data_IF_952372997879
#
_entry.id   IF_952372997879
#
_cell.length_a   1.000
_cell.length_b   1.000
_cell.length_c   1.000
_cell.angle_alpha   90.00
_cell.angle_beta   90.00
_cell.angle_gamma   90.00
#
_symmetry.space_group_name_H-M   'P 1'
#
loop_
_entity.id
_entity.type
_entity.pdbx_description
1 polymer ?
#
# COMPACT_ATOMS: atom_id res chain seq x y z
N UNK A 1 21.88 6.75 -8.28
CA UNK A 1 21.28 5.23 -8.72
C UNK A 1 20.31 5.53 -9.65
N UNK A 2 20.54 6.42 -10.84
CA UNK A 2 19.86 6.23 -11.94
C UNK A 2 19.84 5.09 -13.24
N UNK A 3 18.65 5.22 -13.80
CA UNK A 3 19.26 4.61 -14.80
C UNK A 3 20.36 4.69 -16.26
N UNK A 4 20.82 5.92 -16.19
CA UNK A 4 21.58 6.24 -16.85
C UNK A 4 22.01 7.48 -16.15
N UNK A 5 23.21 7.57 -15.80
CA UNK A 5 23.91 8.51 -14.96
C UNK A 5 24.74 9.24 -16.16
N UNK A 6 24.88 10.93 -15.92
CA UNK A 6 25.92 11.70 -17.10
C UNK A 6 24.67 13.01 -16.57
N UNK A 7 25.79 13.80 -17.88
CA UNK A 7 25.55 15.20 -17.92
C UNK A 7 24.49 15.07 -19.25
N UNK A 8 23.79 16.41 -18.94
CA UNK A 8 22.84 16.28 -19.11
C UNK A 8 22.41 17.70 -20.55
N UNK A 9 22.56 18.59 -21.04
CA UNK A 9 21.92 19.18 -21.78
C UNK A 9 20.66 18.99 -22.04
N UNK A 10 19.78 20.40 -21.22
CA UNK A 10 17.96 20.52 -21.25
C UNK A 10 17.96 21.74 -21.23
N UNK A 11 16.43 21.65 -21.71
CA UNK A 11 16.05 23.14 -22.32
C UNK A 11 15.81 24.08 -20.62
N UNK A 12 16.36 25.50 -20.58
CA UNK A 12 16.39 26.43 -19.33
C UNK A 12 14.93 26.17 -18.51
N UNK A 13 13.93 25.85 -19.49
CA UNK A 13 12.41 25.53 -18.46
C UNK A 13 12.29 24.13 -18.00
N UNK A 14 13.46 23.42 -18.06
CA UNK A 14 13.57 21.81 -17.32
C UNK A 14 13.11 22.03 -15.83
N UNK A 15 12.43 21.59 -15.12
CA UNK A 15 12.32 20.81 -13.73
C UNK A 15 13.37 19.39 -13.15
N UNK A 16 13.47 19.05 -11.86
CA UNK A 16 14.13 17.93 -11.66
C UNK A 16 13.68 17.19 -12.09
N UNK A 17 12.04 16.45 -12.23
CA UNK A 17 11.47 16.00 -13.02
C UNK A 17 11.73 15.29 -14.16
N UNK A 18 12.02 16.47 -15.04
CA UNK A 18 12.30 16.29 -16.61
C UNK A 18 13.98 15.85 -16.68
N UNK A 19 14.76 16.04 -15.69
CA UNK A 19 15.81 15.64 -15.94
C UNK A 19 15.96 14.10 -15.50
N UNK A 20 15.22 13.53 -14.53
CA UNK A 20 15.12 12.33 -14.36
C UNK A 20 14.70 11.59 -15.09
N UNK A 21 13.66 11.80 -15.92
CA UNK A 21 12.83 11.49 -16.88
C UNK A 21 14.17 11.07 -17.87
N UNK A 22 14.94 12.03 -18.45
CA UNK A 22 16.35 12.23 -19.26
C UNK A 22 17.07 11.42 -18.94
N UNK A 23 17.14 11.07 -17.93
CA UNK A 23 18.32 10.10 -17.41
C UNK A 23 17.38 8.40 -17.06
N UNK A 24 16.23 8.25 -17.85
CA UNK A 24 16.18 7.12 -17.69
C UNK A 24 14.68 6.75 -16.37
N UNK A 25 14.78 7.55 -15.48
CA UNK A 25 13.98 7.32 -14.46
C UNK A 25 15.23 6.75 -13.28
N UNK A 26 14.79 6.28 -12.24
CA UNK A 26 15.38 5.73 -10.56
C UNK A 26 15.37 4.49 -11.25
N UNK A 27 16.57 3.86 -11.07
CA UNK A 27 16.80 2.44 -10.96
C UNK A 27 16.38 1.55 -9.67
N UNK A 28 16.40 0.18 -9.55
CA UNK A 28 15.75 -0.82 -8.74
C UNK A 28 16.83 -0.05 -7.62
N UNK A 29 18.20 0.14 -7.45
CA UNK A 29 18.82 0.83 -6.08
C UNK A 29 18.35 2.13 -5.90
N UNK A 30 17.97 3.04 -6.24
CA UNK A 30 17.75 4.15 -6.17
C UNK A 30 16.71 4.52 -5.25
N UNK A 31 17.00 5.25 -4.39
CA UNK A 31 15.77 6.16 -3.57
C UNK A 31 14.94 6.91 -4.16
N UNK A 32 13.37 6.70 -4.28
CA UNK A 32 12.46 7.56 -4.44
C UNK A 32 11.95 8.61 -2.88
N UNK A 33 12.67 8.51 -1.92
CA UNK A 33 12.23 9.35 -0.60
C UNK A 33 13.31 10.41 -0.64
N UNK A 34 14.85 10.68 -1.03
CA UNK A 34 15.14 11.49 -0.85
C UNK A 34 16.45 11.68 -2.11
N UNK A 35 15.70 12.60 -3.25
CA UNK A 35 16.30 13.10 -4.58
C UNK A 35 16.69 14.55 -4.12
N UNK A 36 18.33 14.82 -3.91
CA UNK A 36 18.78 16.39 -3.49
C UNK A 36 19.42 16.89 -5.01
N UNK A 37 18.88 18.10 -4.97
CA UNK A 37 19.61 18.98 -6.39
C UNK A 37 20.17 20.00 -5.59
N UNK A 38 21.80 19.83 -5.68
CA UNK A 38 22.89 20.63 -5.59
C UNK A 38 23.09 22.09 -6.06
N UNK A 39 23.37 22.95 -5.95
CA UNK A 39 23.59 24.33 -6.41
C UNK A 39 24.88 24.84 -5.54
N UNK A 40 25.96 24.75 -6.76
CA UNK A 40 27.34 25.49 -6.28
C UNK A 40 27.89 24.56 -4.70
N UNK A 41 27.66 23.60 -4.76
CA UNK A 41 28.08 22.52 -3.33
C UNK A 41 26.74 22.63 -2.23
N UNK A 42 25.58 23.32 -2.46
CA UNK A 42 24.84 23.59 -1.28
C UNK A 42 23.55 22.44 -1.93
N UNK A 43 22.53 21.98 -0.88
CA UNK A 43 21.58 21.52 -1.24
C UNK A 43 20.64 22.87 -1.25
N UNK A 44 19.91 22.76 -2.39
CA UNK A 44 18.76 24.20 -3.06
C UNK A 44 17.23 23.28 -2.83
N UNK A 45 17.42 21.84 -3.15
CA UNK A 45 16.06 21.41 -3.28
C UNK A 45 16.04 19.67 -2.99
N UNK A 46 15.30 19.71 -2.31
CA UNK A 46 14.93 17.66 -1.65
C UNK A 46 13.65 17.08 -2.35
N UNK A 47 13.63 16.29 -2.97
CA UNK A 47 12.02 15.68 -3.44
C UNK A 47 12.06 14.57 -3.10
N UNK A 48 10.67 13.75 -2.47
CA UNK A 48 9.91 12.94 -2.26
C UNK A 48 8.85 12.40 -2.90
N UNK A 49 9.30 11.61 -3.76
CA UNK A 49 8.46 11.27 -4.49
C UNK A 49 7.02 11.00 -3.85
N UNK A 50 6.65 10.14 -3.04
CA UNK A 50 5.81 9.59 -2.23
C UNK A 50 4.92 10.63 -1.99
N UNK A 51 5.72 11.68 -1.42
CA UNK A 51 4.82 13.12 -0.91
C UNK A 51 4.62 13.61 -1.89
N UNK A 52 5.00 14.03 -3.23
CA UNK A 52 4.43 14.45 -4.63
C UNK A 52 3.39 13.74 -4.94
N UNK A 53 3.63 12.56 -5.27
CA UNK A 53 2.80 11.19 -5.64
C UNK A 53 1.01 11.46 -4.77
N UNK A 54 1.19 11.42 -3.50
CA UNK A 54 -0.18 11.09 -2.32
C UNK A 54 -0.74 12.26 -2.20
N UNK A 55 0.31 13.09 -1.68
CA UNK A 55 -0.12 14.53 -1.05
C UNK A 55 0.12 15.93 -2.19
N UNK A 56 0.45 15.44 -3.32
CA UNK A 56 0.88 16.72 -4.36
C UNK A 56 1.78 17.66 -3.92
N UNK A 57 2.60 17.65 -3.49
CA UNK A 57 3.65 17.97 -2.80
C UNK A 57 4.43 18.15 -3.58
N UNK A 58 4.40 19.62 -4.76
CA UNK A 58 5.36 19.81 -5.82
C UNK A 58 6.54 20.83 -5.40
N UNK A 59 6.73 21.23 -3.78
CA UNK A 59 7.96 21.99 -3.98
C UNK A 59 9.69 21.89 -4.55
N UNK A 60 9.87 20.46 -4.03
CA UNK A 60 10.98 20.40 -4.25
C UNK A 60 11.50 19.88 -5.71
N UNK A 61 10.00 20.24 -7.00
CA UNK A 61 10.60 19.61 -8.24
C UNK A 61 10.67 21.44 -8.94
N UNK A 62 12.26 21.83 -7.85
CA UNK A 62 12.70 23.13 -9.02
C UNK A 62 12.93 23.08 -10.48
N UNK A 63 13.33 24.55 -10.82
CA UNK A 63 13.30 24.65 -11.76
C UNK A 63 14.99 24.91 -11.65
N UNK A 64 15.41 23.74 -12.97
CA UNK A 64 17.43 23.72 -12.93
C UNK A 64 18.02 24.42 -13.63
N UNK A 65 19.19 25.01 -12.98
CA UNK A 65 20.22 25.98 -13.64
C UNK A 65 21.60 25.21 -14.14
N UNK A 66 22.69 25.60 -14.82
CA UNK A 66 23.62 24.99 -15.06
C UNK A 66 24.44 24.71 -13.94
N UNK A 67 25.09 23.59 -14.01
CA UNK A 67 25.71 23.33 -13.33
C UNK A 67 25.39 22.60 -12.15
N UNK A 68 23.66 22.35 -11.71
CA UNK A 68 22.78 21.77 -10.97
C UNK A 68 23.45 20.22 -11.12
N UNK A 69 23.63 19.43 -10.03
CA UNK A 69 23.99 18.10 -9.65
C UNK A 69 22.67 17.34 -8.82
N UNK A 70 22.10 16.33 -9.80
CA UNK A 70 21.08 15.98 -9.02
C UNK A 70 21.86 14.38 -8.15
N UNK A 71 21.39 14.40 -7.56
CA UNK A 71 22.06 13.11 -6.37
C UNK A 71 20.58 12.12 -6.21
N UNK A 72 20.90 10.86 -6.65
CA UNK A 72 19.95 9.63 -6.09
C UNK A 72 20.96 9.24 -5.28
N UNK A 73 20.34 8.53 -4.20
CA UNK A 73 21.45 7.60 -3.42
C UNK A 73 20.57 6.44 -3.56
N UNK A 74 21.06 5.29 -2.49
CA UNK A 74 20.33 3.95 -2.51
C UNK A 74 19.05 4.01 -1.71
N UNK A 75 17.91 3.04 -1.98
CA UNK A 75 16.81 3.32 -0.68
C UNK A 75 17.44 2.43 0.40
N UNK A 76 16.49 3.02 1.93
CA UNK A 76 17.29 2.79 3.56
C UNK A 76 16.48 1.39 2.80
N UNK A 77 15.05 1.12 2.89
CA UNK A 77 14.15 0.14 3.11
C UNK A 77 13.20 -0.41 2.55
N UNK A 78 13.14 -1.21 1.71
CA UNK A 78 11.97 -1.71 0.92
C UNK A 78 11.07 -3.38 1.58
N UNK A 79 9.96 -2.55 1.86
CA UNK A 79 8.92 -3.64 2.47
C UNK A 79 7.71 -4.22 1.11
N UNK A 80 7.66 -5.06 1.64
CA UNK A 80 6.21 -5.85 0.18
C UNK A 80 5.14 -5.83 0.80
N UNK A 81 3.85 -5.45 0.22
CA UNK A 81 2.53 -5.87 0.71
C UNK A 81 1.54 -6.34 -0.19
N UNK A 82 0.73 -7.44 0.43
CA UNK A 82 -0.29 -8.74 -0.26
C UNK A 82 -1.09 -8.61 0.42
N UNK A 83 -2.18 -9.37 -0.35
CA UNK A 83 -3.29 -9.88 0.12
C UNK A 83 -4.12 -8.42 -0.16
N UNK A 84 -5.26 -8.26 1.14
CA UNK A 84 -6.16 -7.25 0.63
C UNK A 84 -6.26 -5.66 0.86
N UNK A 85 -5.34 -5.16 0.39
CA UNK A 85 -5.10 -3.67 0.08
C UNK A 85 -5.56 -3.14 -1.17
N UNK A 86 -5.46 -2.18 -1.06
CA UNK A 86 -6.13 -1.77 -2.94
C UNK A 86 -4.80 -1.40 -3.62
N UNK A 87 -3.36 -1.66 -2.89
CA UNK A 87 -2.24 -1.51 -4.24
C UNK A 87 -1.46 -2.01 -3.62
N UNK A 88 -1.13 -4.04 -3.76
CA UNK A 88 -0.26 -4.69 -3.60
C UNK A 88 1.12 -4.56 -4.38
N UNK A 89 2.21 -4.05 -3.89
CA UNK A 89 3.61 -3.85 -4.30
C UNK A 89 4.50 -3.71 -3.18
N UNK A 90 6.05 -3.25 -3.96
CA UNK A 90 6.92 -2.80 -3.01
C UNK A 90 6.62 -1.22 -2.34
N UNK A 91 6.99 -1.11 -1.55
CA UNK A 91 6.91 0.35 -0.97
C UNK A 91 8.56 0.63 -0.16
N UNK A 92 9.34 1.62 -0.60
CA UNK A 92 10.23 2.13 0.42
C UNK A 92 10.01 2.63 1.21
N UNK A 93 10.42 2.45 2.79
CA UNK A 93 9.77 3.07 3.94
C UNK A 93 11.38 3.80 4.45
N UNK A 94 10.91 5.10 5.11
CA UNK A 94 11.99 5.90 6.15
C UNK A 94 11.94 5.38 7.30
N UNK A 95 12.72 5.14 8.45
CA UNK A 95 13.49 4.82 9.68
C UNK A 95 12.07 4.86 10.66
N UNK A 96 11.17 6.43 10.42
CA UNK A 96 10.79 7.08 11.39
C UNK A 96 8.95 6.22 10.74
N UNK A 97 8.98 4.99 9.70
CA UNK A 97 7.92 5.39 8.96
C UNK A 97 7.11 3.63 9.62
N UNK A 98 6.24 3.62 9.95
CA UNK A 98 5.11 2.57 10.47
C UNK A 98 4.36 2.11 9.43
N UNK A 99 3.95 0.72 9.87
CA UNK A 99 2.37 -0.03 9.30
C UNK A 99 1.56 0.73 9.12
N UNK A 100 0.98 1.25 9.45
CA UNK A 100 -0.05 2.62 9.85
C UNK A 100 0.17 3.38 7.74
N UNK A 101 1.50 3.73 8.25
CA UNK A 101 2.17 4.75 7.36
C UNK A 101 2.29 3.48 5.96
N UNK A 102 2.73 2.52 5.36
CA UNK A 102 2.55 1.66 4.91
C UNK A 102 1.31 1.21 4.11
N UNK A 103 0.35 0.81 5.13
CA UNK A 103 -0.81 0.76 4.75
C UNK A 103 -1.83 1.87 3.86
N UNK A 104 -1.41 3.57 4.45
CA UNK A 104 -2.15 4.63 3.65
C UNK A 104 -0.99 4.80 2.27
N UNK A 105 -0.24 4.02 2.02
CA UNK A 105 0.43 4.23 0.45
C UNK A 105 0.16 3.20 -0.13
N UNK A 106 -0.21 1.59 0.46
CA UNK A 106 -0.93 0.77 -0.23
C UNK A 106 -2.55 1.26 -0.44
N UNK A 107 -3.22 2.38 -0.50
CA UNK A 107 -4.42 3.06 -0.20
C UNK A 107 -5.38 2.31 0.64
N UNK A 108 -5.00 1.26 1.34
CA UNK A 108 -5.79 1.29 2.83
C UNK A 108 -6.19 -0.11 2.22
N UNK A 109 -7.21 -0.96 2.92
CA UNK A 109 -7.64 -2.02 3.11
C UNK A 109 -8.77 -2.31 1.94
N UNK A 110 -8.62 -3.69 1.32
CA UNK A 110 -10.28 -3.62 0.36
C UNK A 110 -11.19 -3.66 1.08
N UNK A 111 -12.64 -4.01 0.50
CA UNK A 111 -13.87 -4.04 1.22
C UNK A 111 -13.53 -5.30 2.01
N UNK A 112 -13.34 -6.48 1.53
CA UNK A 112 -13.16 -7.64 2.29
C UNK A 112 -12.05 -7.76 3.21
N UNK A 113 -11.03 -7.03 3.21
CA UNK A 113 -10.47 -7.25 4.09
C UNK A 113 -10.74 -8.05 5.61
N UNK A 114 -9.83 -8.87 6.16
CA UNK A 114 -9.73 -8.80 7.53
C UNK A 114 -8.91 -7.90 8.46
N UNK A 115 -9.43 -6.61 8.91
CA UNK A 115 -9.03 -5.28 9.23
C UNK A 115 -8.12 -4.94 10.78
N UNK A 116 -8.57 -6.79 11.55
CA UNK A 116 -8.54 -6.66 13.42
C UNK A 116 -7.02 -6.89 13.50
N UNK A 117 -6.07 -7.61 12.39
CA UNK A 117 -4.99 -7.95 12.25
C UNK A 117 -4.04 -7.98 11.05
N UNK A 118 -2.70 -8.01 11.14
CA UNK A 118 -1.87 -7.88 9.79
C UNK A 118 -0.97 -8.85 10.32
N UNK A 119 -0.68 -9.70 9.38
CA UNK A 119 0.41 -10.40 9.18
C UNK A 119 1.89 -10.08 9.10
N UNK A 120 3.07 -9.93 9.25
CA UNK A 120 4.56 -9.52 8.94
C UNK A 120 5.48 -10.37 9.38
N UNK A 121 5.74 -10.83 7.62
CA UNK A 121 6.79 -11.85 7.99
C UNK A 121 8.08 -10.96 7.92
N UNK A 122 8.90 -11.73 8.58
CA UNK A 122 10.20 -10.73 9.19
C UNK A 122 11.68 -11.86 8.88
N UNK A 123 13.04 -11.42 8.50
CA UNK A 123 14.28 -12.19 8.64
C UNK A 123 14.33 -12.08 9.74
N UNK A 124 14.77 -13.01 10.76
CA UNK A 124 15.40 -13.06 11.97
C UNK A 124 16.47 -13.99 11.84
N UNK A 125 17.69 -13.60 11.82
CA UNK A 125 19.62 -14.28 11.39
C UNK A 125 18.75 -15.40 10.30
N UNK A 126 18.82 -16.93 10.86
CA UNK A 126 18.72 -17.66 9.25
C UNK A 126 17.26 -18.07 9.22
N UNK A 127 16.31 -17.59 9.89
CA UNK A 127 14.73 -18.13 10.04
C UNK A 127 14.20 -16.95 9.54
N UNK A 128 12.76 -17.20 9.58
CA UNK A 128 11.78 -16.15 9.06
C UNK A 128 10.85 -16.14 10.74
N UNK A 129 10.63 -15.26 11.41
CA UNK A 129 9.66 -14.54 12.27
C UNK A 129 8.60 -14.17 11.36
N UNK A 130 7.29 -14.51 12.27
CA UNK A 130 5.76 -13.91 12.23
C UNK A 130 5.47 -13.07 13.20
N UNK A 131 4.81 -12.13 12.99
CA UNK A 131 4.31 -11.15 13.38
C UNK A 131 2.68 -10.89 13.36
N UNK A 132 1.73 -11.10 14.41
CA UNK A 132 1.01 -10.64 14.10
C UNK A 132 0.41 -9.78 14.69
N UNK A 133 0.43 -8.26 13.77
CA UNK A 133 0.40 -6.80 14.44
C UNK A 133 -1.33 -6.59 14.47
N UNK A 134 -1.85 -6.58 15.51
CA UNK A 134 -3.38 -6.02 15.94
C UNK A 134 -3.65 -4.41 15.60
N UNK A 135 -4.65 -4.08 15.35
CA UNK A 135 -4.80 -2.88 14.57
C UNK A 135 -4.18 -1.51 15.29
N UNK A 136 -4.33 -1.57 16.50
CA UNK A 136 -3.82 -0.84 17.52
C UNK A 136 -2.76 -0.41 17.74
N UNK A 137 -1.99 -1.58 17.42
CA UNK A 137 -0.39 -1.12 16.90
C UNK A 137 -0.06 -0.88 15.87
N UNK A 138 -0.25 -0.81 14.78
CA UNK A 138 -0.39 -0.28 13.52
C UNK A 138 0.58 0.98 13.38
N UNK A 139 0.16 1.89 14.21
CA UNK A 139 0.69 3.53 14.50
C UNK A 139 2.22 3.54 14.74
N UNK A 140 2.23 2.64 16.17
CA UNK A 140 3.40 2.22 16.66
C UNK A 140 4.51 0.96 16.00
N UNK A 141 4.16 0.32 15.05
CA UNK A 141 4.54 -1.02 14.87
C UNK A 141 5.68 -0.82 13.65
N UNK A 142 7.43 -0.26 13.69
CA UNK A 142 8.28 -0.24 12.90
C UNK A 142 8.12 -1.81 11.65
N UNK A 143 8.52 -1.08 10.55
CA UNK A 143 9.03 -1.82 9.92
C UNK A 143 10.45 -1.71 9.03
N UNK A 144 10.95 -2.82 8.92
CA UNK A 144 12.45 -3.42 8.31
C UNK A 144 12.65 -3.83 7.35
N UNK A 145 13.69 -3.40 6.80
CA UNK A 145 14.07 -4.11 5.26
C UNK A 145 14.03 -5.43 4.79
N UNK A 146 13.21 -5.54 3.60
CA UNK A 146 12.57 -6.99 3.52
C UNK A 146 11.92 -7.48 4.06
N UNK A 147 10.95 -6.32 4.83
CA UNK A 147 10.17 -7.25 5.22
C UNK A 147 8.27 -7.58 4.41
N UNK A 148 7.56 -8.70 5.03
CA UNK A 148 6.51 -8.85 3.66
C UNK A 148 5.24 -8.78 4.53
N UNK A 149 4.19 -8.29 4.63
CA UNK A 149 2.91 -7.56 5.33
C UNK A 149 1.95 -8.40 4.00
N UNK A 150 1.35 -9.14 4.99
CA UNK A 150 -0.30 -9.75 4.48
C UNK A 150 -1.29 -9.30 5.14
N UNK A 151 -2.26 -8.92 4.08
CA UNK A 151 -3.73 -8.74 4.74
C UNK A 151 -4.75 -10.15 3.90
N UNK A 152 -5.16 -10.50 5.21
CA UNK A 152 -5.85 -11.62 4.78
C UNK A 152 -7.30 -10.88 4.37
N UNK A 153 -8.32 -12.11 4.04
CA UNK A 153 -9.57 -11.79 3.67
C UNK A 153 -11.12 -11.59 4.81
N UNK A 154 -12.05 -11.34 4.80
CA UNK A 154 -12.70 -12.01 5.42
C UNK A 154 -13.40 -13.10 5.63
N UNK A 155 -13.79 -14.40 6.38
CA UNK A 155 -14.52 -15.81 6.16
C UNK A 155 -15.46 -15.72 4.90
N UNK A 156 -15.32 -16.40 3.74
CA UNK A 156 -16.24 -16.24 2.91
C UNK A 156 -17.38 -16.91 3.26
N UNK A 157 -18.29 -16.25 4.12
CA UNK A 157 -19.19 -17.28 4.26
C UNK A 157 -20.31 -16.39 5.25
N UNK A 158 -21.58 -16.12 5.59
CA UNK A 158 -22.56 -15.49 5.94
C UNK A 158 -22.72 -15.90 6.90
N UNK A 159 -23.27 -14.85 7.96
CA UNK A 159 -23.25 -15.29 9.39
C UNK A 159 -24.61 -15.10 10.00
N UNK A 160 -25.62 -14.44 9.36
CA UNK A 160 -27.18 -14.86 9.38
C UNK A 160 -27.81 -15.31 7.86
N UNK A 161 -27.45 -16.45 7.53
CA UNK A 161 -28.19 -16.80 6.27
C UNK A 161 -28.29 -18.05 5.96
N UNK A 162 -29.98 -18.79 5.82
CA UNK A 162 -30.09 -19.75 6.07
C UNK A 162 -30.78 -20.08 4.65
N UNK A 163 -30.88 -21.15 4.54
CA UNK A 163 -31.18 -21.71 2.65
C UNK A 163 -31.98 -22.68 3.12
N UNK A 164 -33.37 -22.58 2.21
CA UNK A 164 -34.47 -23.40 1.80
C UNK A 164 -33.93 -24.07 0.71
N UNK A 165 -34.48 -25.45 0.50
CA UNK A 165 -33.90 -26.06 -0.79
C UNK A 165 -35.63 -27.01 -0.90
N UNK A 166 -35.56 -27.43 -2.19
CA UNK A 166 -36.68 -28.81 -2.05
C UNK A 166 -38.51 -27.73 -2.78
N UNK A 167 -39.20 -28.16 -1.75
CA UNK A 167 -41.03 -27.98 -2.59
C UNK A 167 -40.96 -27.21 -1.93
N UNK A 168 -40.48 -26.32 -2.15
CA UNK A 168 -41.11 -24.91 -1.37
C UNK A 168 -41.35 -23.95 -2.97
N UNK A 169 -42.27 -22.88 -2.56
CA UNK A 169 -42.26 -21.93 -4.00
C UNK A 169 -41.36 -20.92 -4.36
N UNK A 170 -40.31 -20.52 -3.30
CA UNK A 170 -38.97 -19.76 -3.34
C UNK A 170 -38.16 -20.22 -2.63
N UNK A 171 -37.21 -21.62 -3.46
CA UNK A 171 -35.63 -22.01 -2.82
C UNK A 171 -34.94 -21.00 -2.72
N UNK A 172 -34.28 -20.36 -1.83
CA UNK A 172 -33.28 -19.92 -1.43
C UNK A 172 -32.65 -19.46 -0.51
N UNK A 173 -31.11 -18.46 -0.72
CA UNK A 173 -31.03 -18.15 0.96
C UNK A 173 -31.52 -16.77 1.02
N UNK A 174 -32.37 -16.96 2.67
CA UNK A 174 -32.60 -16.02 3.26
C UNK A 174 -31.74 -15.51 4.92
N UNK A 175 -32.49 -14.22 4.94
CA UNK A 175 -31.22 -13.48 6.13
C UNK A 175 -32.43 -14.35 7.96
N UNK A 176 -31.47 -15.01 8.33
CA UNK A 176 -31.51 -14.92 9.94
C UNK A 176 -31.77 -13.73 10.53
N UNK A 177 -32.95 -14.00 11.90
CA UNK A 177 -33.08 -12.61 12.39
C UNK A 177 -34.33 -11.87 11.98
N UNK A 178 -34.17 -10.88 12.58
CA UNK A 178 -35.23 -10.00 12.60
C UNK A 178 -36.59 -11.13 12.38
N UNK A 179 -37.64 -11.04 11.42
CA UNK A 179 -38.67 -11.71 10.96
C UNK A 179 -38.45 -13.23 11.13
N UNK A 180 -37.36 -14.12 10.78
CA UNK A 180 -37.46 -15.31 10.67
C UNK A 180 -36.59 -15.43 11.82
N UNK A 181 -37.81 -16.67 12.63
CA UNK A 181 -37.02 -17.15 13.48
C UNK A 181 -36.94 -18.83 13.87
N UNK A 182 -38.29 -18.85 13.20
CA UNK A 182 -38.09 -20.44 13.17
C UNK A 182 -38.26 -20.95 11.84
N UNK A 183 -38.80 -22.46 11.77
CA UNK A 183 -38.78 -22.72 10.38
C UNK A 183 -39.99 -22.60 9.69
N UNK A 184 -41.08 -22.31 11.00
CA UNK A 184 -42.40 -21.59 9.79
C UNK A 184 -42.04 -20.49 9.15
N UNK A 185 -41.60 -19.29 9.65
CA UNK A 185 -41.16 -18.20 9.24
C UNK A 185 -40.69 -18.45 8.26
N UNK A 186 -39.65 -18.93 7.83
CA UNK A 186 -38.41 -19.55 6.81
C UNK A 186 -39.42 -19.73 5.29
N UNK A 187 -40.58 -21.16 5.99
CA UNK A 187 -41.25 -21.52 4.88
C UNK A 187 -42.78 -20.30 4.16
N UNK A 188 -42.84 -19.37 5.10
CA UNK A 188 -43.66 -18.51 5.27
C UNK A 188 -42.99 -17.42 4.28
N UNK A 189 -41.80 -17.05 4.35
CA UNK A 189 -40.47 -15.99 3.76
C UNK A 189 -40.59 -16.85 2.12
N UNK A 190 -40.78 -18.65 2.21
CA UNK A 190 -40.81 -18.77 0.70
C UNK A 190 -41.88 -19.21 0.37
N UNK A 191 -43.23 -18.41 0.82
CA UNK A 191 -44.39 -17.82 -0.11
C UNK A 191 -44.90 -20.09 0.33
N UNK A 192 -44.42 -20.23 1.42
CA UNK A 192 -44.91 -21.79 1.10
C UNK A 192 -44.72 -22.96 0.56
N UNK A 193 -45.00 -23.87 1.54
CA UNK A 193 -44.89 -25.67 0.71
C UNK A 193 -45.55 -25.88 -0.94
N UNK A 194 -45.27 -26.37 -1.78
CA UNK A 194 -45.50 -26.97 -3.36
C UNK A 194 -46.55 -28.16 -2.96
#
# INVERSE_FOLDING_TARGET
>A
DVVTPGSYTLSAFSTLFNALYTAGGINDMGTLREINVFRGGKSVAKIDVYDYIINGNNDGNIRLQDNDLIVVGPYDAIVSVGGKVKRPMRYEMKDDETLSKLLTFAGNFTGDAFTKNVRVIRKSGREYSVHTVEKDAFASFKLFDGDSIYVDSIIPRFSNMVEVKGAVFHPGMYETGGNINTVLDLIDAADGLR
#
